data_IF_910510269194
#
_entry.id   IF_910510269194
#
_cell.length_a   1.000
_cell.length_b   1.000
_cell.length_c   1.000
_cell.angle_alpha   90.00
_cell.angle_beta   90.00
_cell.angle_gamma   90.00
#
_symmetry.space_group_name_H-M   'P 1'
#
loop_
_entity.id
_entity.type
_entity.pdbx_description
1 polymer ?
#
# COMPACT_ATOMS: atom_id res chain seq x y z
N UNK A 1 32.58 -6.30 0.23
CA UNK A 1 33.80 -6.96 0.91
C UNK A 1 32.65 -7.84 1.48
N UNK A 2 32.91 -9.30 1.17
CA UNK A 2 32.20 -9.80 1.40
C UNK A 2 32.00 -10.19 3.25
N UNK A 3 30.74 -10.59 3.56
CA UNK A 3 30.74 -11.22 5.35
C UNK A 3 30.07 -12.63 5.60
N UNK A 4 30.81 -13.48 6.41
CA UNK A 4 30.05 -14.55 6.42
C UNK A 4 29.31 -14.69 7.81
N UNK A 5 28.10 -14.92 8.33
CA UNK A 5 27.60 -15.25 9.87
C UNK A 5 27.53 -16.61 10.08
N UNK A 6 28.40 -17.62 9.83
CA UNK A 6 28.13 -18.72 10.57
C UNK A 6 29.42 -19.39 9.74
N UNK A 7 30.76 -18.82 9.79
CA UNK A 7 32.01 -19.53 9.46
C UNK A 7 31.85 -19.29 7.88
N UNK A 8 33.41 -20.10 7.31
CA UNK A 8 33.51 -20.60 5.89
C UNK A 8 32.78 -21.74 5.49
N UNK A 9 31.93 -21.91 5.91
CA UNK A 9 30.81 -23.07 5.81
C UNK A 9 29.54 -22.43 5.35
N UNK A 10 29.29 -21.00 6.26
CA UNK A 10 27.98 -20.90 6.23
C UNK A 10 27.64 -19.95 4.89
N UNK A 11 25.83 -19.19 5.14
CA UNK A 11 25.98 -17.90 4.08
C UNK A 11 26.86 -16.61 4.00
N UNK A 12 27.16 -16.32 2.91
CA UNK A 12 27.67 -15.49 3.23
C UNK A 12 27.31 -14.19 2.45
N UNK A 13 27.30 -12.91 2.53
CA UNK A 13 26.45 -11.70 1.84
C UNK A 13 27.66 -10.61 1.37
N UNK A 14 27.50 -10.34 0.06
CA UNK A 14 28.33 -9.57 -0.23
C UNK A 14 29.02 -10.29 -1.96
N UNK A 15 30.02 -9.37 -2.12
CA UNK A 15 30.88 -9.89 -3.45
C UNK A 15 32.17 -10.91 -3.63
N UNK A 16 32.34 -11.66 -4.08
CA UNK A 16 33.36 -12.58 -3.99
C UNK A 16 33.95 -12.94 -5.25
N UNK A 17 34.90 -12.24 -6.13
CA UNK A 17 35.16 -12.39 -7.85
C UNK A 17 33.68 -12.27 -8.18
N UNK A 18 33.48 -13.44 -9.13
CA UNK A 18 32.05 -13.54 -9.93
C UNK A 18 31.36 -13.66 -9.40
N UNK A 19 31.28 -14.06 -7.92
CA UNK A 19 29.86 -14.72 -7.24
C UNK A 19 29.62 -13.44 -5.93
N UNK A 20 28.44 -13.48 -5.98
CA UNK A 20 27.81 -12.73 -5.55
C UNK A 20 26.30 -13.18 -4.65
N UNK A 21 26.80 -13.29 -2.66
CA UNK A 21 25.82 -14.01 -1.77
C UNK A 21 25.25 -12.77 -1.87
N UNK A 22 23.38 -13.57 -1.37
CA UNK A 22 22.28 -12.20 -1.06
C UNK A 22 21.67 -13.21 -0.37
N UNK A 23 20.39 -12.61 0.43
CA UNK A 23 19.28 -13.23 0.95
C UNK A 23 17.81 -12.58 0.50
N UNK A 24 17.51 -13.84 0.14
CA UNK A 24 15.42 -13.53 -0.05
C UNK A 24 14.54 -14.26 1.34
N UNK A 25 14.17 -13.40 1.65
CA UNK A 25 13.22 -13.87 2.72
C UNK A 25 13.67 -15.18 4.07
N UNK A 26 14.87 -14.35 4.37
CA UNK A 26 15.97 -15.17 5.09
C UNK A 26 16.82 -16.74 4.28
N UNK A 27 16.32 -16.89 3.15
CA UNK A 27 16.88 -17.90 2.57
C UNK A 27 18.01 -17.61 1.80
N UNK A 28 19.53 -17.70 2.22
CA UNK A 28 20.52 -17.61 1.70
C UNK A 28 20.54 -18.16 0.10
N UNK A 29 21.50 -17.21 -0.84
CA UNK A 29 21.31 -17.70 -2.16
C UNK A 29 22.75 -16.93 -2.94
N UNK A 30 23.60 -17.69 -3.94
CA UNK A 30 24.58 -17.10 -4.36
C UNK A 30 23.83 -17.00 -6.03
N UNK A 31 24.16 -16.04 -6.79
CA UNK A 31 24.20 -15.96 -8.20
C UNK A 31 25.56 -15.11 -8.89
N UNK A 32 25.87 -15.12 -10.09
CA UNK A 32 26.85 -14.61 -11.14
C UNK A 32 26.88 -13.50 -10.40
N UNK A 33 28.11 -12.07 -10.19
CA UNK A 33 27.39 -10.96 -11.05
C UNK A 33 27.29 -10.71 -12.00
N UNK A 34 26.19 -9.79 -12.30
CA UNK A 34 25.72 -9.12 -13.38
C UNK A 34 26.64 -8.15 -14.22
N UNK A 35 26.93 -8.76 -15.44
CA UNK A 35 27.34 -8.19 -16.36
C UNK A 35 26.86 -6.21 -16.03
N UNK A 36 28.53 -5.82 -16.58
CA UNK A 36 28.21 -4.15 -16.74
C UNK A 36 27.14 -3.83 -18.15
N UNK A 37 26.12 -2.63 -17.75
CA UNK A 37 25.44 -3.11 -19.44
C UNK A 37 26.14 -2.29 -20.12
N UNK A 38 26.31 -2.79 -21.19
CA UNK A 38 26.77 -2.15 -22.13
C UNK A 38 26.41 -1.06 -23.60
N UNK A 39 24.27 -0.83 -23.32
CA UNK A 39 24.06 -0.42 -24.25
C UNK A 39 22.90 0.77 -23.48
N UNK A 40 22.62 1.77 -24.13
CA UNK A 40 21.14 2.76 -23.56
C UNK A 40 20.26 1.59 -23.37
N UNK A 41 19.06 2.08 -22.39
CA UNK A 41 17.88 1.77 -22.56
C UNK A 41 17.23 1.73 -23.89
N UNK A 42 16.45 1.28 -24.73
CA UNK A 42 15.29 1.62 -25.08
C UNK A 42 14.01 2.14 -25.30
N UNK A 43 13.34 2.48 -26.08
CA UNK A 43 12.15 3.40 -25.97
C UNK A 43 11.24 2.52 -24.64
N UNK A 44 11.38 1.31 -25.43
CA UNK A 44 10.15 0.24 -24.34
C UNK A 44 10.85 0.23 -22.72
N UNK A 45 11.95 0.08 -22.75
CA UNK A 45 12.64 -0.12 -21.45
C UNK A 45 13.07 1.19 -21.00
N UNK A 46 12.65 2.48 -21.13
CA UNK A 46 12.52 3.57 -20.61
C UNK A 46 11.24 3.89 -19.76
N UNK A 47 9.79 3.64 -21.08
CA UNK A 47 8.83 3.54 -20.40
C UNK A 47 8.20 3.10 -19.50
N UNK A 48 8.86 1.68 -19.20
CA UNK A 48 8.77 0.50 -18.24
C UNK A 48 9.30 1.41 -17.40
N UNK A 49 10.71 1.44 -16.75
CA UNK A 49 11.18 2.48 -15.70
C UNK A 49 10.44 3.28 -15.63
N UNK A 50 9.97 4.58 -16.16
CA UNK A 50 9.12 5.45 -15.77
C UNK A 50 7.94 5.22 -15.26
N UNK A 51 6.95 4.04 -15.65
CA UNK A 51 6.01 3.39 -14.98
C UNK A 51 6.16 2.62 -13.66
N UNK A 52 7.27 1.90 -13.35
CA UNK A 52 7.80 1.36 -12.06
C UNK A 52 7.90 2.79 -11.17
N UNK A 53 8.39 4.03 -11.84
CA UNK A 53 8.98 4.80 -10.45
C UNK A 53 7.67 5.71 -10.34
N UNK A 54 7.01 6.13 -11.50
CA UNK A 54 5.74 6.78 -10.64
C UNK A 54 5.03 5.85 -9.94
N UNK A 55 4.42 4.33 -10.04
CA UNK A 55 4.07 3.74 -9.33
C UNK A 55 4.72 3.66 -8.16
N UNK A 56 5.75 3.50 -8.18
CA UNK A 56 6.70 3.68 -7.19
C UNK A 56 6.65 4.93 -5.72
N UNK A 57 6.95 5.98 -6.67
CA UNK A 57 6.57 7.27 -5.90
C UNK A 57 5.33 7.33 -5.00
N UNK A 58 4.38 6.96 -6.13
CA UNK A 58 2.68 7.30 -6.08
C UNK A 58 2.21 6.41 -4.35
N UNK A 59 2.94 5.14 -4.25
CA UNK A 59 2.90 4.48 -3.20
C UNK A 59 3.64 4.60 -2.13
N UNK A 60 4.74 5.43 -2.36
CA UNK A 60 6.03 5.64 -1.29
C UNK A 60 5.59 5.50 0.43
N UNK A 61 4.50 6.77 0.30
CA UNK A 61 4.18 7.69 1.24
C UNK A 61 2.99 6.16 1.79
N UNK A 62 2.65 5.58 1.17
CA UNK A 62 1.58 4.54 1.52
C UNK A 62 2.33 3.54 2.43
N UNK A 63 3.89 2.92 2.59
CA UNK A 63 4.08 2.13 2.44
C UNK A 63 3.43 1.35 4.36
N UNK A 64 3.22 2.23 5.61
CA UNK A 64 2.50 1.18 6.45
C UNK A 64 1.56 0.93 6.37
N UNK A 65 0.43 1.64 5.53
CA UNK A 65 -0.56 1.70 5.24
C UNK A 65 -1.10 0.15 4.67
N UNK A 66 -0.21 0.37 3.47
CA UNK A 66 -0.07 -1.19 2.26
C UNK A 66 0.66 -2.29 2.69
N UNK A 67 1.44 -2.08 3.91
CA UNK A 67 1.84 -3.28 4.53
C UNK A 67 0.74 -4.14 5.52
N UNK A 68 -0.13 -3.29 5.76
CA UNK A 68 -1.49 -4.06 6.53
C UNK A 68 -2.25 -4.36 5.29
N UNK A 69 -2.86 -3.41 4.41
CA UNK A 69 -3.70 -4.06 3.90
C UNK A 69 -3.82 -5.19 2.62
N UNK A 70 -2.23 -5.12 2.54
CA UNK A 70 -2.22 -6.13 1.22
C UNK A 70 -1.57 -7.69 1.98
N UNK A 71 -1.03 -7.39 3.27
CA UNK A 71 -0.99 -8.95 4.60
C UNK A 71 -1.82 -10.45 3.67
N UNK A 72 -0.82 -11.00 3.57
CA UNK A 72 -1.06 -12.46 3.04
C UNK A 72 -1.84 -12.26 2.12
N UNK A 73 -1.74 -11.41 1.09
CA UNK A 73 -2.36 -11.22 -0.23
C UNK A 73 -0.95 -12.19 -1.39
N UNK A 74 -0.39 -12.01 -1.23
CA UNK A 74 0.91 -13.29 -1.87
C UNK A 74 1.32 -13.95 -1.17
N UNK A 75 1.87 -14.94 -1.29
CA UNK A 75 2.64 -15.92 -0.88
C UNK A 75 4.29 -15.26 -1.28
N UNK A 76 4.44 -14.72 -1.95
CA UNK A 76 5.79 -14.68 -2.49
C UNK A 76 6.55 -12.99 -2.17
N UNK A 77 5.08 -11.97 -2.35
CA UNK A 77 5.73 -10.98 -2.04
C UNK A 77 5.26 -9.97 -0.75
N UNK A 78 5.62 -9.57 0.08
CA UNK A 78 5.44 -8.80 1.00
C UNK A 78 4.20 -7.37 0.85
N UNK A 79 3.46 -7.18 1.90
CA UNK A 79 2.45 -6.11 1.30
C UNK A 79 2.99 -4.75 0.30
N UNK A 80 3.62 -3.90 1.04
CA UNK A 80 3.85 -3.02 -0.34
C UNK A 80 4.28 -3.35 -1.79
N UNK A 81 5.45 -4.37 -2.01
CA UNK A 81 5.56 -5.31 -3.64
C UNK A 81 4.40 -5.94 -3.56
N UNK A 82 3.46 -6.26 -3.40
CA UNK A 82 2.27 -7.06 -3.84
C UNK A 82 1.20 -5.84 -4.31
N UNK A 83 0.96 -4.83 -3.75
CA UNK A 83 0.42 -3.42 -3.69
C UNK A 83 0.78 -2.69 -4.76
N UNK A 84 2.23 -2.95 -5.30
CA UNK A 84 3.13 -2.15 -6.00
C UNK A 84 2.88 -3.16 -7.48
N UNK A 85 3.10 -4.45 -7.44
CA UNK A 85 2.13 -5.35 -8.68
C UNK A 85 1.14 -5.08 -9.21
N UNK A 86 0.21 -4.92 -8.41
CA UNK A 86 -1.09 -4.73 -8.17
C UNK A 86 -1.45 -3.58 -9.30
N UNK A 87 -0.65 -2.55 -8.48
CA UNK A 87 -0.91 -0.62 -9.23
C UNK A 87 -0.54 -1.07 -10.80
N UNK A 88 0.70 -1.45 -10.88
CA UNK A 88 1.40 -1.82 -12.18
C UNK A 88 0.49 -2.73 -13.83
N UNK A 89 -0.28 -3.71 -12.55
CA UNK A 89 -1.42 -4.60 -13.53
C UNK A 89 -2.54 -4.11 -14.14
N UNK A 90 -3.06 -3.06 -12.85
CA UNK A 90 -4.46 -2.59 -12.75
C UNK A 90 -4.57 -1.33 -12.71
N UNK A 91 -3.87 -0.48 -12.18
CA UNK A 91 -3.86 1.23 -12.13
C UNK A 91 -3.15 1.91 -12.45
N UNK A 92 -2.52 0.76 -13.43
CA UNK A 92 -1.98 2.35 -14.72
C UNK A 92 -2.78 2.64 -15.91
N UNK A 93 -2.64 3.93 -16.46
CA UNK A 93 -2.59 3.87 -17.62
C UNK A 93 -1.70 5.00 -18.40
N UNK A 94 -1.49 5.26 -19.70
CA UNK A 94 -0.24 5.92 -20.30
C UNK A 94 0.65 6.44 -19.64
N UNK A 95 0.93 5.48 -18.51
CA UNK A 95 2.15 5.62 -17.31
C UNK A 95 1.84 6.02 -16.29
N UNK A 96 0.86 6.55 -15.95
CA UNK A 96 0.59 7.53 -14.90
C UNK A 96 -0.18 6.80 -13.79
N UNK A 97 -0.52 6.81 -12.28
CA UNK A 97 -1.59 6.11 -11.58
C UNK A 97 -2.89 6.85 -11.12
N UNK A 98 -3.97 5.66 -11.70
CA UNK A 98 -5.07 6.00 -11.86
C UNK A 98 -5.52 5.81 -10.61
N UNK A 99 -5.63 7.04 -9.66
CA UNK A 99 -6.64 6.75 -8.15
C UNK A 99 -7.64 5.83 -7.84
N UNK A 100 -8.67 6.23 -8.73
CA UNK A 100 -9.88 5.39 -8.78
C UNK A 100 -9.75 3.67 -8.83
N UNK A 101 -8.47 3.33 -9.14
CA UNK A 101 -8.27 2.20 -9.53
C UNK A 101 -7.55 1.41 -8.59
N UNK A 102 -6.70 2.12 -8.08
CA UNK A 102 -5.69 1.86 -7.21
C UNK A 102 -6.25 0.61 -5.80
N UNK A 103 -5.56 0.05 -4.96
CA UNK A 103 -6.47 -0.91 -3.77
C UNK A 103 -5.01 -0.28 -2.53
N UNK A 104 -5.65 0.40 -1.63
CA UNK A 104 -4.72 0.42 -0.44
C UNK A 104 -4.93 -1.14 0.48
N UNK A 105 -5.88 -1.97 0.32
CA UNK A 105 -6.22 -2.75 0.92
C UNK A 105 -7.23 -4.27 0.22
N UNK A 106 -6.57 -5.20 -0.04
CA UNK A 106 -6.87 -6.50 -0.95
C UNK A 106 -6.87 -7.48 0.12
N UNK A 107 -8.41 -8.20 0.28
CA UNK A 107 -8.71 -9.58 1.05
C UNK A 107 -10.09 -9.83 1.35
N UNK A 108 -10.12 -10.88 2.06
CA UNK A 108 -11.57 -11.53 1.99
C UNK A 108 -12.18 -10.97 2.90
N UNK A 109 -12.50 -10.12 3.92
CA UNK A 109 -12.74 -9.68 4.70
C UNK A 109 -14.21 -8.68 4.45
N UNK A 110 -15.53 -8.85 4.94
CA UNK A 110 -16.70 -8.18 4.05
C UNK A 110 -16.25 -6.95 4.71
N UNK A 111 -16.34 -6.02 3.27
CA UNK A 111 -16.17 -4.37 3.71
C UNK A 111 -17.90 -4.21 4.30
N UNK A 112 -17.91 -3.34 5.14
CA UNK A 112 -19.17 -2.16 5.23
C UNK A 112 -20.12 -2.10 4.02
N UNK A 113 -20.80 -2.68 3.40
CA UNK A 113 -21.67 -2.07 2.42
C UNK A 113 -22.07 -0.98 2.30
N UNK A 114 -22.58 -0.05 3.52
CA UNK A 114 -22.83 1.01 3.66
C UNK A 114 -22.40 2.35 4.00
N UNK A 115 -20.64 1.62 3.98
CA UNK A 115 -19.62 2.61 4.41
C UNK A 115 -19.67 3.80 3.29
N UNK A 116 -20.09 5.57 3.75
CA UNK A 116 -19.86 6.35 3.60
C UNK A 116 -18.87 7.49 3.82
N UNK A 117 -18.54 8.47 3.43
CA UNK A 117 -17.85 9.38 3.18
C UNK A 117 -18.21 10.90 3.38
N UNK A 118 -18.33 11.90 4.07
CA UNK A 118 -18.92 13.44 3.93
C UNK A 118 -17.45 14.08 4.65
N UNK A 119 -17.74 15.52 4.56
CA UNK A 119 -16.94 16.43 4.94
C UNK A 119 -17.50 16.86 6.72
N UNK A 120 -16.70 17.24 7.33
CA UNK A 120 -16.80 17.76 8.50
C UNK A 120 -16.46 19.69 8.24
N UNK A 121 -17.23 20.64 9.04
CA UNK A 121 -16.69 21.40 9.52
C UNK A 121 -15.52 21.65 10.20
N UNK A 122 -14.63 22.20 9.87
CA UNK A 122 -13.38 22.06 10.65
C UNK A 122 -11.98 20.94 10.17
N UNK A 123 -11.97 21.14 8.77
CA UNK A 123 -11.54 20.34 8.32
C UNK A 123 -11.01 18.55 8.36
N UNK A 124 -11.97 18.16 7.86
CA UNK A 124 -12.15 16.54 8.41
C UNK A 124 -13.05 15.96 7.46
N UNK A 125 -12.94 14.75 7.71
CA UNK A 125 -13.44 13.31 6.97
C UNK A 125 -14.31 12.76 8.50
N UNK A 126 -15.67 12.25 7.92
CA UNK A 126 -16.64 11.61 8.73
C UNK A 126 -16.73 10.27 8.19
N UNK A 127 -16.02 9.13 8.48
CA UNK A 127 -16.51 7.80 7.87
C UNK A 127 -17.89 7.56 8.55
N UNK A 128 -18.93 6.53 7.85
CA UNK A 128 -20.27 6.45 9.09
C UNK A 128 -20.30 4.87 7.89
N UNK A 129 -21.12 4.01 9.09
CA UNK A 129 -21.36 2.65 8.08
C UNK A 129 -22.03 2.11 9.27
N UNK A 130 -23.08 1.10 9.13
CA UNK A 130 -23.70 0.35 9.58
C UNK A 130 -22.99 -0.51 10.89
N UNK A 131 -23.50 -0.93 11.87
CA UNK A 131 -22.66 -1.05 12.68
C UNK A 131 -23.17 -2.86 12.97
N UNK A 132 -24.58 -3.25 11.82
CA UNK A 132 -25.02 -4.50 12.01
C UNK A 132 -24.18 -5.55 11.59
N UNK A 133 -23.97 -6.77 12.00
CA UNK A 133 -22.65 -7.72 11.74
C UNK A 133 -23.56 -8.26 10.29
N UNK A 134 -22.73 -8.77 9.01
CA UNK A 134 -22.86 -9.52 7.97
C UNK A 134 -21.61 -11.13 8.76
N UNK A 135 -22.08 -11.85 8.49
CA UNK A 135 -21.81 -13.33 8.54
C UNK A 135 -20.23 -13.59 8.53
N UNK A 136 -19.53 -13.82 9.07
CA UNK A 136 -17.89 -13.47 8.96
C UNK A 136 -16.98 -12.56 9.42
N UNK A 137 -18.09 -11.40 9.50
CA UNK A 137 -17.47 -10.28 9.79
C UNK A 137 -17.48 -9.78 11.91
N UNK A 138 -16.53 -9.90 12.88
CA UNK A 138 -16.70 -9.43 14.08
C UNK A 138 -16.51 -7.35 14.07
N UNK A 139 -17.74 -7.31 15.34
CA UNK A 139 -17.70 -5.81 15.76
C UNK A 139 -16.27 -5.04 16.19
N UNK A 140 -15.08 -6.22 16.78
CA UNK A 140 -13.73 -6.05 17.02
C UNK A 140 -13.07 -5.30 15.51
N UNK A 141 -13.52 -5.61 14.35
CA UNK A 141 -12.95 -5.45 12.86
C UNK A 141 -12.55 -3.58 13.41
N UNK A 142 -11.77 -3.32 12.62
CA UNK A 142 -11.03 -1.98 12.95
C UNK A 142 -11.26 -1.13 11.53
N UNK A 143 -11.38 -0.20 11.34
CA UNK A 143 -11.24 0.81 10.14
C UNK A 143 -10.00 1.17 9.74
N UNK A 144 -9.35 0.86 8.35
CA UNK A 144 -8.20 1.74 8.07
C UNK A 144 -8.71 2.68 6.90
N UNK A 145 -8.44 3.52 7.12
CA UNK A 145 -8.82 4.81 6.06
C UNK A 145 -7.61 5.77 6.06
N UNK A 146 -7.33 6.23 4.64
CA UNK A 146 -6.77 7.65 3.81
C UNK A 146 -7.18 8.63 2.92
N UNK A 147 -6.67 9.63 3.74
CA UNK A 147 -6.97 11.10 2.70
C UNK A 147 -5.35 11.16 1.91
N UNK A 148 -5.19 11.02 0.91
CA UNK A 148 -4.41 11.23 0.15
C UNK A 148 -4.22 12.33 -0.63
N UNK A 149 -3.25 12.97 -1.13
CA UNK A 149 -2.47 14.52 -2.21
C UNK A 149 -1.50 13.73 -2.57
N UNK A 150 -1.99 13.38 -4.03
CA UNK A 150 -0.69 12.85 -4.81
C UNK A 150 0.45 13.73 -5.29
N UNK A 151 0.39 15.51 -5.37
CA UNK A 151 0.87 16.21 -5.96
C UNK A 151 2.08 16.25 -4.81
N UNK A 152 1.67 16.67 -3.56
CA UNK A 152 2.68 16.94 -2.32
C UNK A 152 3.25 15.37 -1.56
N UNK A 153 2.67 14.15 -2.19
CA UNK A 153 2.95 13.11 -1.30
C UNK A 153 2.57 13.27 -0.35
N UNK A 154 1.17 14.21 0.26
CA UNK A 154 0.67 14.05 1.63
C UNK A 154 -0.36 12.97 2.05
N UNK A 155 -0.18 12.00 3.08
CA UNK A 155 -0.97 11.12 3.19
C UNK A 155 -1.06 11.29 4.67
N UNK A 156 -2.51 11.11 4.63
CA UNK A 156 -2.87 11.29 6.53
C UNK A 156 -4.11 10.10 6.32
N UNK A 157 -3.69 8.96 7.51
CA UNK A 157 -4.00 7.73 7.50
C UNK A 157 -4.44 7.36 9.05
N UNK A 158 -5.17 6.88 9.48
CA UNK A 158 -5.79 5.99 10.30
C UNK A 158 -5.63 4.34 10.08
N UNK A 159 -4.85 3.51 10.80
CA UNK A 159 -4.40 1.57 10.73
C UNK A 159 -5.44 1.62 11.83
N UNK A 160 -5.49 2.11 12.56
CA UNK A 160 -6.06 1.04 13.82
C UNK A 160 -7.18 2.45 14.74
N UNK A 161 -8.00 2.60 13.47
CA UNK A 161 -9.13 3.31 13.84
C UNK A 161 -10.44 2.88 14.65
N UNK A 162 -11.88 3.59 14.33
CA UNK A 162 -13.07 3.02 15.01
C UNK A 162 -13.41 1.66 14.80
N UNK A 163 -13.30 0.57 15.67
CA UNK A 163 -13.94 -0.80 15.61
C UNK A 163 -15.59 -0.53 14.63
N UNK A 164 -15.66 -1.92 14.42
CA UNK A 164 -17.13 -1.76 13.43
C UNK A 164 -18.19 -1.47 14.33
N UNK A 165 -18.56 -1.84 15.53
CA UNK A 165 -19.36 -1.41 16.17
C UNK A 165 -19.37 0.19 16.49
N UNK A 166 -18.85 0.84 16.69
CA UNK A 166 -18.52 1.80 16.60
C UNK A 166 -19.33 2.99 15.74
N UNK A 167 -19.87 2.27 14.66
CA UNK A 167 -20.49 2.76 13.47
C UNK A 167 -19.93 4.29 12.54
N UNK A 168 -18.78 4.67 13.36
CA UNK A 168 -18.09 6.25 13.18
C UNK A 168 -16.98 6.45 13.24
N UNK A 169 -15.94 6.93 12.13
CA UNK A 169 -14.85 7.72 12.24
C UNK A 169 -14.83 8.94 11.53
N UNK A 170 -13.86 9.72 12.76
CA UNK A 170 -13.36 10.72 12.69
C UNK A 170 -11.72 10.66 11.98
N UNK A 171 -11.46 11.41 10.55
CA UNK A 171 -10.14 11.86 10.37
C UNK A 171 -10.34 13.19 10.01
N UNK A 172 -8.96 14.13 11.11
CA UNK A 172 -8.60 15.38 11.00
C UNK A 172 -7.71 15.69 10.17
N UNK A 173 -8.03 16.35 8.84
CA UNK A 173 -6.79 16.91 7.99
C UNK A 173 -6.25 18.01 8.38
N UNK A 174 -4.84 18.43 8.32
CA UNK A 174 -4.00 19.10 8.44
C UNK A 174 -4.40 21.05 7.14
N UNK A 175 -4.49 22.13 7.58
CA UNK A 175 -4.68 22.56 6.99
C UNK A 175 -3.78 22.97 5.69
N UNK A 176 -2.33 22.61 5.53
CA UNK A 176 -1.70 22.32 4.34
C UNK A 176 -2.88 21.78 3.21
N UNK A 177 -3.77 21.16 3.60
CA UNK A 177 -4.84 20.32 2.35
C UNK A 177 -5.96 21.56 2.18
N UNK A 178 -6.07 22.32 2.97
CA UNK A 178 -7.23 23.17 2.11
C UNK A 178 -6.91 23.71 0.78
N UNK A 179 -8.35 23.58 0.43
CA UNK A 179 -8.39 23.82 -1.39
C UNK A 179 -7.99 22.66 -2.33
N UNK A 180 -7.23 21.74 -1.33
CA UNK A 180 -6.85 20.70 -2.20
C UNK A 180 -7.14 19.90 -2.32
N UNK A 181 -7.48 18.88 -3.81
CA UNK A 181 -8.09 17.50 -4.05
C UNK A 181 -7.55 16.58 -3.74
N UNK A 182 -8.26 15.88 -3.11
CA UNK A 182 -7.51 14.90 -1.79
C UNK A 182 -8.35 13.87 -2.45
N UNK A 183 -7.79 12.25 -2.51
CA UNK A 183 -8.11 11.09 -2.65
C UNK A 183 -8.27 10.17 -1.40
N UNK A 184 -9.97 9.79 -1.80
CA UNK A 184 -10.18 8.98 -0.25
C UNK A 184 -10.28 7.55 -0.14
N UNK A 185 -9.97 6.80 0.53
CA UNK A 185 -9.78 5.31 0.61
C UNK A 185 -10.37 4.79 2.12
N UNK A 186 -10.75 3.33 2.29
CA UNK A 186 -11.26 3.10 3.40
C UNK A 186 -11.43 1.34 3.16
N UNK A 187 -10.90 0.84 4.70
CA UNK A 187 -10.87 -0.80 4.86
C UNK A 187 -11.42 -0.75 5.47
N UNK A 188 -11.47 -2.42 6.30
CA UNK A 188 -11.53 -3.19 7.03
C UNK A 188 -10.78 -3.56 7.93
N UNK A 189 -10.15 -3.91 8.71
CA UNK A 189 -8.98 -4.80 9.01
C UNK A 189 -9.50 -5.85 10.41
N UNK A 190 -9.72 -7.41 10.43
CA UNK A 190 -9.97 -7.79 11.52
C UNK A 190 -8.96 -7.45 12.48
N UNK A 191 -9.66 -7.75 13.79
CA UNK A 191 -9.07 -7.53 14.85
C UNK A 191 -7.74 -8.27 15.18
N UNK A 192 -7.50 -9.52 14.84
CA UNK A 192 -6.29 -10.75 14.79
C UNK A 192 -5.11 -10.06 14.15
N UNK A 193 -5.30 -8.54 13.27
CA UNK A 193 -5.01 -8.42 11.98
C UNK A 193 -4.58 -10.10 10.86
N UNK A 194 -5.71 -10.74 11.10
CA UNK A 194 -5.22 -11.86 9.71
C UNK A 194 -5.83 -11.70 9.00
N UNK A 195 -6.87 -10.66 8.53
CA UNK A 195 -7.36 -11.02 6.72
C UNK A 195 -8.08 -9.40 7.55
N UNK A 196 -8.03 -8.90 5.89
CA UNK A 196 -8.41 -7.53 5.49
C UNK A 196 -9.70 -7.41 4.36
N UNK A 197 -10.36 -6.41 4.11
CA UNK A 197 -11.06 -6.61 2.93
C UNK A 197 -10.46 -5.87 1.99
N UNK A 198 -11.35 -5.76 1.46
CA UNK A 198 -10.78 -4.74 -0.24
C UNK A 198 -10.95 -3.54 0.02
N UNK A 199 -10.09 -2.64 -0.31
CA UNK A 199 -10.67 -0.68 -0.29
C UNK A 199 -11.51 -0.20 -0.89
N UNK A 200 -12.71 0.40 -0.16
CA UNK A 200 -13.64 1.24 -1.19
C UNK A 200 -13.00 2.87 -1.66
N UNK A 201 -13.26 3.22 -2.97
CA UNK A 201 -12.55 4.47 -3.30
C UNK A 201 -13.50 5.46 -3.12
N UNK A 202 -13.63 6.02 -2.77
CA UNK A 202 -14.60 7.57 -2.13
C UNK A 202 -14.87 8.61 -3.22
N UNK A 203 -13.64 8.87 -4.37
CA UNK A 203 -13.63 9.86 -5.13
C UNK A 203 -12.74 10.94 -4.58
N UNK A 204 -12.57 11.88 -5.90
CA UNK A 204 -11.81 12.77 -4.80
C UNK A 204 -12.50 13.95 -4.01
N UNK A 205 -12.11 14.27 -3.31
CA UNK A 205 -12.97 15.43 -2.58
C UNK A 205 -11.92 16.99 -2.69
N UNK A 206 -12.40 18.18 -2.75
CA UNK A 206 -12.20 19.43 -2.42
C UNK A 206 -12.16 19.56 -1.05
N UNK A 207 -11.14 19.84 -0.20
CA UNK A 207 -11.19 19.78 0.81
C UNK A 207 -11.21 21.74 0.99
N UNK A 208 -12.55 22.42 1.57
CA UNK A 208 -13.28 23.38 2.23
C UNK A 208 -13.06 24.12 2.91
#
# INVERSE_FOLDING_TARGET
MARYKDGVTGAFSGKIGPVVGSSWNGIPYMKSKGNARTSVAGGAELANQEKFSAAHAWLKPLLPLLRIGFHGYSKTAYGFNAAKSYTLKHAMEHGQVRPELVKISAGDLIPAPDLTVSTTAGLGLRFNWSSDYLAGTDGKDQLMALAYHPEDATAIYVLHGAFRDAGEQLLSLPRELTDKTIHIYAAFVAADRSRQSESTYFGPITVG
#
